data_IF_719115838789
#
_entry.id   IF_719115838789
#
_cell.length_a   1.000
_cell.length_b   1.000
_cell.length_c   1.000
_cell.angle_alpha   90.00
_cell.angle_beta   90.00
_cell.angle_gamma   90.00
#
_symmetry.space_group_name_H-M   'P 1'
#
loop_
_entity.id
_entity.type
_entity.pdbx_description
1 polymer ?
#
# COMPACT_ATOMS: atom_id res chain seq x y z
N UNK A 1 -6.66 55.59 1.76
CA UNK A 1 -7.43 54.93 0.74
C UNK A 1 -6.22 54.10 -0.01
N UNK A 2 -5.28 54.63 -0.68
CA UNK A 2 -4.59 54.06 -1.65
C UNK A 2 -3.36 53.24 -0.95
N UNK A 3 -3.03 53.58 0.06
CA UNK A 3 -2.06 52.77 0.89
C UNK A 3 -2.63 51.70 1.86
N UNK A 4 -3.72 51.48 2.15
CA UNK A 4 -4.96 50.37 2.47
C UNK A 4 -5.21 49.13 1.54
N UNK A 5 -5.46 49.53 0.53
CA UNK A 5 -5.36 49.05 -0.85
C UNK A 5 -4.17 48.26 -1.03
N UNK A 6 -3.20 48.93 -1.50
CA UNK A 6 -1.65 48.38 -1.65
C UNK A 6 -1.47 47.42 -0.82
N UNK A 7 -1.44 47.85 0.19
CA UNK A 7 -1.29 46.77 1.36
C UNK A 7 -2.53 44.97 1.65
N UNK A 8 -3.31 45.33 1.11
CA UNK A 8 -4.71 44.50 1.01
C UNK A 8 -3.71 43.37 -0.27
N UNK A 9 -3.58 44.13 -1.49
CA UNK A 9 -2.97 43.56 -2.54
C UNK A 9 -1.40 42.47 -2.24
N UNK A 10 -0.41 43.83 -1.76
CA UNK A 10 0.38 42.91 -1.18
C UNK A 10 0.23 41.98 0.13
N UNK A 11 -0.62 41.89 0.88
CA UNK A 11 -1.27 40.42 1.73
C UNK A 11 -1.52 39.53 0.91
N UNK A 12 -2.34 40.37 -0.19
CA UNK A 12 -2.90 39.19 -1.22
C UNK A 12 -1.88 38.46 -2.05
N UNK A 13 -0.60 39.10 -2.33
CA UNK A 13 0.14 38.46 -3.16
C UNK A 13 1.21 37.42 -2.06
N UNK A 14 1.52 38.03 -1.12
CA UNK A 14 2.10 37.12 -0.11
C UNK A 14 1.61 36.11 0.48
N UNK A 15 -0.22 36.14 0.46
CA UNK A 15 -0.51 35.10 0.97
C UNK A 15 -0.15 33.96 -0.41
N UNK A 16 -0.75 34.37 -1.48
CA UNK A 16 -0.46 33.47 -2.87
C UNK A 16 1.09 33.19 -3.19
N UNK A 17 2.03 33.66 -2.88
CA UNK A 17 3.24 33.55 -2.81
C UNK A 17 4.00 32.27 -1.83
N UNK A 18 3.18 31.75 -0.80
CA UNK A 18 3.35 30.17 0.00
C UNK A 18 3.02 29.30 -1.17
N UNK A 19 3.35 29.36 -2.74
CA UNK A 19 3.55 28.38 -3.35
C UNK A 19 3.66 26.90 -2.79
N UNK A 20 3.38 26.35 -1.38
CA UNK A 20 4.08 25.10 -1.04
C UNK A 20 3.54 23.77 -1.90
N UNK A 21 2.74 23.86 -3.43
CA UNK A 21 2.56 23.15 -4.19
C UNK A 21 1.79 22.51 -3.74
N UNK A 22 0.43 23.00 -1.94
CA UNK A 22 -0.23 21.96 -2.11
C UNK A 22 -1.37 23.37 -1.49
N UNK A 23 -2.97 22.70 -2.32
CA UNK A 23 -4.12 23.62 -2.03
C UNK A 23 -4.66 24.19 -0.43
N UNK A 24 -5.31 25.10 -0.50
CA UNK A 24 -5.80 24.75 1.18
C UNK A 24 -6.63 24.12 1.60
N UNK A 25 -7.34 23.28 0.84
CA UNK A 25 -7.96 22.00 1.50
C UNK A 25 -6.55 20.89 2.05
N UNK A 26 -5.66 20.52 0.94
CA UNK A 26 -4.69 19.81 1.76
C UNK A 26 -3.31 20.15 3.04
N UNK A 27 -3.70 21.52 3.19
CA UNK A 27 -2.81 22.23 4.02
C UNK A 27 -3.74 22.07 5.02
N UNK A 28 -4.58 22.12 5.01
CA UNK A 28 -5.55 21.96 6.19
C UNK A 28 -5.25 20.56 6.97
N UNK A 29 -5.46 19.41 5.93
CA UNK A 29 -5.06 18.37 6.74
C UNK A 29 -3.26 18.13 7.15
N UNK A 30 -2.44 18.67 6.42
CA UNK A 30 -0.93 18.65 6.53
C UNK A 30 -0.91 19.28 8.25
N UNK A 31 -1.06 20.47 8.42
CA UNK A 31 -1.27 20.83 9.76
C UNK A 31 -2.11 20.23 10.96
N UNK A 32 -2.69 18.73 10.65
CA UNK A 32 -2.82 17.97 11.85
C UNK A 32 -1.91 16.94 11.95
N UNK A 33 -0.67 16.88 10.68
CA UNK A 33 0.24 15.65 11.01
C UNK A 33 1.13 16.05 12.02
N UNK A 34 1.65 14.96 13.49
CA UNK A 34 2.33 15.43 14.32
C UNK A 34 3.80 15.70 13.72
N UNK A 35 4.01 16.61 14.92
CA UNK A 35 5.39 17.01 14.60
C UNK A 35 6.86 16.46 14.18
N UNK A 36 6.55 14.81 14.60
CA UNK A 36 7.75 14.16 14.61
C UNK A 36 7.52 13.15 12.97
N UNK A 37 6.13 13.24 12.69
CA UNK A 37 5.73 13.01 11.31
C UNK A 37 5.77 14.29 10.47
N UNK A 38 5.91 15.15 11.03
CA UNK A 38 6.40 16.26 10.12
C UNK A 38 7.60 16.53 9.78
N UNK A 39 8.69 16.90 10.57
CA UNK A 39 9.79 16.93 10.99
C UNK A 39 11.09 15.76 10.41
N UNK A 40 10.45 14.67 9.97
CA UNK A 40 11.20 13.42 9.44
C UNK A 40 10.02 12.56 8.47
N UNK A 41 8.86 13.58 8.05
CA UNK A 41 7.81 12.74 6.98
C UNK A 41 7.80 11.62 6.56
N UNK A 42 7.70 10.76 7.17
CA UNK A 42 7.19 8.63 6.53
C UNK A 42 7.75 8.02 6.59
N UNK A 43 9.15 8.35 7.51
CA UNK A 43 9.81 7.26 7.56
C UNK A 43 10.03 5.31 6.54
N UNK A 44 10.54 5.44 5.52
CA UNK A 44 11.22 4.41 5.54
C UNK A 44 12.81 3.63 6.37
N UNK A 45 12.07 3.87 7.98
CA UNK A 45 13.08 3.21 8.87
C UNK A 45 12.91 2.04 9.06
N UNK A 46 14.29 1.49 8.77
CA UNK A 46 14.86 -0.37 9.11
C UNK A 46 14.95 0.23 10.82
N UNK A 47 13.91 -1.08 11.23
CA UNK A 47 13.53 -1.29 13.06
C UNK A 47 13.28 0.74 13.37
N UNK A 48 11.61 0.76 13.60
CA UNK A 48 11.58 1.85 14.06
C UNK A 48 11.61 1.85 15.98
N UNK A 49 12.08 3.08 16.44
CA UNK A 49 12.32 3.25 18.06
C UNK A 49 10.79 2.90 18.70
N UNK A 50 10.51 2.37 19.93
CA UNK A 50 9.25 1.99 20.39
C UNK A 50 8.33 3.83 20.47
N UNK A 51 9.18 4.83 20.04
CA UNK A 51 8.98 6.17 20.58
C UNK A 51 7.76 5.90 19.04
N UNK A 52 8.71 5.94 17.84
CA UNK A 52 8.13 5.95 16.19
C UNK A 52 6.51 5.15 16.49
N UNK A 53 7.17 3.79 16.76
CA UNK A 53 6.02 3.06 16.71
C UNK A 53 4.52 3.31 17.54
N UNK A 54 4.79 4.12 19.22
CA UNK A 54 3.63 4.35 19.77
C UNK A 54 2.92 5.62 19.23
N UNK A 55 4.49 6.53 18.31
CA UNK A 55 3.38 7.65 17.76
C UNK A 55 2.37 7.73 16.34
N UNK A 56 3.16 6.58 15.94
CA UNK A 56 2.28 6.14 14.77
C UNK A 56 0.77 5.38 15.13
N UNK A 57 0.71 4.33 16.65
CA UNK A 57 -0.62 4.28 17.10
C UNK A 57 -1.72 5.16 17.28
N UNK A 58 -0.51 6.45 17.60
CA UNK A 58 -1.15 7.33 18.33
C UNK A 58 -2.00 8.58 17.23
N UNK A 59 -0.79 8.39 16.25
CA UNK A 59 -2.00 9.62 14.68
C UNK A 59 -3.10 8.32 14.15
N UNK A 60 -2.91 7.12 13.93
CA UNK A 60 -3.56 6.64 13.70
C UNK A 60 -4.79 6.07 14.59
N UNK A 61 -5.24 6.42 15.52
CA UNK A 61 -6.13 6.30 16.59
C UNK A 61 -6.87 8.22 16.70
N UNK A 62 -6.20 8.59 16.50
CA UNK A 62 -6.51 10.43 16.53
C UNK A 62 -7.33 10.83 15.15
N UNK A 63 -6.56 9.91 13.88
CA UNK A 63 -7.14 10.50 12.33
C UNK A 63 -8.47 9.50 12.14
N UNK A 64 -8.99 8.60 13.07
CA UNK A 64 -9.88 8.08 12.50
C UNK A 64 -10.56 8.22 11.36
N UNK A 65 -11.32 9.69 11.73
CA UNK A 65 -12.22 10.44 10.74
C UNK A 65 -11.82 11.04 10.04
N UNK A 66 -10.19 11.55 9.70
CA UNK A 66 -9.78 12.20 8.63
C UNK A 66 -8.77 11.79 7.90
N UNK A 67 -7.90 12.57 7.00
CA UNK A 67 -7.24 12.47 5.72
C UNK A 67 -5.90 12.40 6.46
N UNK A 68 -5.41 13.09 7.24
CA UNK A 68 -4.08 13.69 7.58
C UNK A 68 -2.82 12.02 7.76
N UNK A 69 -3.57 11.34 7.64
CA UNK A 69 -2.49 9.80 7.56
C UNK A 69 -1.98 10.25 6.35
N UNK A 70 -2.91 9.58 5.38
CA UNK A 70 -2.98 10.28 3.85
C UNK A 70 -1.40 10.85 3.32
N UNK A 71 -2.07 12.34 3.68
CA UNK A 71 -1.03 13.27 3.46
C UNK A 71 0.66 12.84 4.42
N UNK A 72 0.86 12.58 5.14
CA UNK A 72 2.32 11.88 6.34
C UNK A 72 2.59 11.56 5.22
N UNK A 73 2.04 10.37 4.29
CA UNK A 73 3.18 9.48 3.73
C UNK A 73 2.57 9.55 1.99
N UNK A 74 2.33 10.97 1.35
CA UNK A 74 2.33 11.44 0.48
C UNK A 74 3.14 12.16 -0.70
N UNK A 75 3.81 11.76 -1.46
CA UNK A 75 5.20 12.32 -2.36
C UNK A 75 4.49 13.00 -3.47
N UNK A 76 4.81 14.09 -3.72
CA UNK A 76 3.79 14.95 -4.78
C UNK A 76 5.03 15.68 -6.00
N UNK A 77 5.56 15.20 -7.24
CA UNK A 77 5.88 16.05 -8.27
C UNK A 77 4.80 16.17 -9.63
N UNK A 78 5.36 17.12 -9.88
CA UNK A 78 4.90 17.76 -10.98
C UNK A 78 5.69 17.79 -12.46
N UNK A 79 5.28 17.54 -13.27
CA UNK A 79 5.41 17.21 -15.27
C UNK A 79 4.47 18.02 -16.13
N UNK A 80 4.34 19.43 -16.24
CA UNK A 80 4.19 19.97 -17.03
C UNK A 80 2.48 19.88 -16.66
N UNK A 81 1.51 19.64 -16.97
CA UNK A 81 -0.25 19.67 -16.36
C UNK A 81 -0.32 18.14 -15.98
N UNK A 82 0.61 17.76 -15.56
CA UNK A 82 0.28 16.14 -14.81
C UNK A 82 1.07 16.89 -13.55
N UNK A 83 0.11 16.11 -12.60
CA UNK A 83 0.72 16.02 -10.98
C UNK A 83 0.95 14.56 -10.66
N UNK A 84 2.04 14.22 -10.15
CA UNK A 84 2.08 12.84 -9.92
C UNK A 84 1.94 12.70 -8.53
N UNK A 85 0.95 11.79 -7.67
CA UNK A 85 0.94 11.75 -6.22
C UNK A 85 1.45 10.21 -5.75
N UNK A 86 2.54 10.21 -5.26
CA UNK A 86 3.14 8.59 -5.18
C UNK A 86 2.83 8.42 -3.45
N UNK A 87 1.63 7.46 -3.23
CA UNK A 87 2.07 7.23 -2.05
C UNK A 87 2.47 6.10 -1.50
N UNK A 88 3.47 6.61 -0.57
CA UNK A 88 4.59 5.18 0.23
C UNK A 88 3.60 4.81 1.45
N UNK A 89 3.82 3.53 1.14
CA UNK A 89 3.50 2.36 2.18
C UNK A 89 4.78 1.66 2.90
N UNK A 90 5.14 2.94 4.23
CA UNK A 90 5.80 1.99 4.74
C UNK A 90 5.49 1.11 6.43
N UNK A 91 6.31 0.43 7.11
CA UNK A 91 6.01 0.06 8.34
C UNK A 91 4.94 0.62 9.17
N UNK A 92 5.84 2.00 9.45
CA UNK A 92 4.98 3.16 9.96
C UNK A 92 3.70 3.44 9.68
N UNK A 93 3.40 3.71 8.34
CA UNK A 93 1.87 4.10 8.13
C UNK A 93 0.93 2.67 8.03
N UNK A 94 1.34 1.30 8.21
CA UNK A 94 0.94 0.60 7.92
C UNK A 94 0.45 0.23 9.11
N UNK A 95 1.14 0.43 10.33
CA UNK A 95 0.83 0.64 11.82
C UNK A 95 -0.22 1.17 12.06
N UNK A 96 0.05 2.55 11.71
CA UNK A 96 -0.90 3.93 12.10
C UNK A 96 -2.10 3.73 11.21
N UNK A 97 -2.17 3.17 10.03
CA UNK A 97 -3.96 2.50 9.22
C UNK A 97 -4.30 1.50 10.09
N UNK A 98 -3.51 0.61 11.14
CA UNK A 98 -4.20 -0.87 11.31
C UNK A 98 -4.75 0.01 12.78
N UNK A 99 -4.02 0.99 13.26
CA UNK A 99 -4.72 1.79 14.64
C UNK A 99 -5.55 2.12 13.94
N UNK A 100 -5.96 3.26 12.77
CA UNK A 100 -7.00 4.17 12.38
C UNK A 100 -8.15 2.94 12.06
N UNK A 101 -8.09 2.29 11.63
CA UNK A 101 -9.34 0.80 11.18
C UNK A 101 -9.65 0.32 12.82
N UNK A 102 -8.70 -0.08 13.42
CA UNK A 102 -9.30 -0.41 15.11
C UNK A 102 -9.90 0.16 15.30
N UNK A 103 -9.81 1.89 15.26
CA UNK A 103 -10.25 3.12 16.19
C UNK A 103 -10.98 3.70 15.34
N UNK A 104 -11.83 3.37 14.20
CA UNK A 104 -13.05 3.18 13.77
C UNK A 104 -14.09 2.52 13.72
N UNK A 105 -13.31 1.33 14.58
CA UNK A 105 -14.27 -0.20 14.49
C UNK A 105 -14.86 -0.53 16.31
N UNK A 106 -13.81 0.73 16.80
CA UNK A 106 -13.72 0.61 18.49
C UNK A 106 -13.44 -0.29 18.95
N UNK A 107 -12.37 -1.12 18.56
CA UNK A 107 -11.44 -2.58 19.20
C UNK A 107 -10.04 -1.82 19.79
N UNK A 108 -9.36 -2.65 20.09
CA UNK A 108 -8.40 -2.36 20.71
C UNK A 108 -7.08 -3.07 19.48
N UNK A 109 -6.41 -2.26 19.12
CA UNK A 109 -5.03 -2.48 18.43
C UNK A 109 -4.45 -3.65 18.68
N UNK A 110 -4.24 -4.42 17.92
CA UNK A 110 -3.60 -5.83 17.86
C UNK A 110 -2.29 -5.37 18.06
N UNK A 111 -1.15 -6.46 19.14
CA UNK A 111 0.01 -6.14 19.49
C UNK A 111 0.97 -6.88 18.73
N UNK A 112 0.50 -7.99 18.54
CA UNK A 112 0.74 -8.96 17.52
C UNK A 112 1.42 -8.32 16.17
N UNK A 113 0.01 -7.68 15.63
CA UNK A 113 0.05 -6.87 13.90
C UNK A 113 1.13 -5.49 14.40
N UNK A 114 1.49 -5.17 14.88
CA UNK A 114 2.39 -3.72 15.31
C UNK A 114 3.69 -4.46 15.96
N UNK A 115 4.22 -5.94 16.43
CA UNK A 115 4.88 -6.21 16.26
C UNK A 115 6.02 -7.13 15.14
N UNK A 116 4.74 -7.19 14.10
CA UNK A 116 5.12 -8.18 12.81
C UNK A 116 5.16 -7.02 12.05
N UNK A 117 4.99 -5.61 12.01
CA UNK A 117 5.14 -4.60 10.39
C UNK A 117 6.30 -3.94 11.47
N UNK A 118 6.52 -3.33 12.81
CA UNK A 118 7.72 -2.79 13.25
C UNK A 118 9.18 -3.70 12.99
N UNK A 119 8.91 -5.04 12.17
CA UNK A 119 10.49 -5.43 11.45
C UNK A 119 10.59 -6.23 10.47
N UNK A 120 9.04 -5.64 9.24
CA UNK A 120 9.13 -5.26 8.10
C UNK A 120 10.13 -4.81 7.22
N UNK A 121 10.77 -5.21 6.37
CA UNK A 121 11.86 -4.77 5.41
C UNK A 121 10.95 -4.38 4.14
N UNK A 122 9.82 -4.28 4.06
CA UNK A 122 9.68 -3.78 2.87
C UNK A 122 8.48 -1.70 2.50
N UNK A 123 8.79 -2.04 1.42
CA UNK A 123 7.51 -0.77 1.30
C UNK A 123 6.90 -0.73 -0.05
N UNK A 124 5.70 -0.35 -0.21
CA UNK A 124 5.20 -0.39 -1.51
C UNK A 124 5.16 1.09 -1.91
N UNK A 125 5.21 0.92 -2.95
CA UNK A 125 5.09 2.64 -4.18
C UNK A 125 3.61 2.49 -4.58
N UNK A 126 2.83 3.06 -4.37
CA UNK A 126 1.63 3.64 -5.41
C UNK A 126 1.78 4.78 -6.16
N UNK A 127 1.43 5.05 -7.06
CA UNK A 127 1.20 6.04 -8.17
C UNK A 127 -0.20 6.68 -8.68
N UNK A 128 -0.54 7.46 -8.35
CA UNK A 128 -1.83 7.93 -8.72
C UNK A 128 -1.31 9.79 -9.40
N UNK A 129 -1.08 9.40 -11.20
CA UNK A 129 -0.93 10.60 -11.50
C UNK A 129 -2.87 11.71 -11.81
N UNK A 130 -2.28 12.80 -11.56
CA UNK A 130 -3.52 13.76 -11.91
C UNK A 130 -3.29 14.36 -12.86
N UNK A 131 -4.49 14.85 -13.72
CA UNK A 131 -4.27 15.67 -14.63
C UNK A 131 -4.93 17.16 -14.17
N UNK A 132 -4.77 18.23 -14.65
CA UNK A 132 -4.98 19.67 -14.13
C UNK A 132 -5.65 20.18 -15.28
N UNK A 133 -5.77 19.81 -16.41
CA UNK A 133 -6.39 20.28 -17.40
C UNK A 133 -7.88 20.39 -17.69
N UNK A 134 -8.62 19.66 -16.39
CA UNK A 134 -9.94 20.34 -16.15
C UNK A 134 -10.15 20.78 -14.75
N UNK A 135 -11.10 21.89 -15.05
CA UNK A 135 -11.65 22.77 -13.67
C UNK A 135 -12.49 21.90 -12.79
N UNK A 136 -12.13 20.19 -12.55
CA UNK A 136 -12.89 18.97 -11.83
C UNK A 136 -11.22 18.55 -11.84
N UNK A 137 -11.22 18.31 -10.68
CA UNK A 137 -9.80 17.33 -9.73
C UNK A 137 -10.42 15.74 -9.95
N UNK A 138 -10.34 15.77 -11.40
CA UNK A 138 -10.45 13.64 -11.64
C UNK A 138 -9.27 13.13 -11.24
N UNK A 139 -9.56 12.59 -10.17
CA UNK A 139 -8.13 11.65 -10.27
C UNK A 139 -8.79 10.14 -10.78
N UNK A 140 -7.93 9.57 -11.99
CA UNK A 140 -7.57 8.66 -12.76
C UNK A 140 -6.50 7.20 -12.04
N UNK A 141 -7.33 6.40 -11.47
CA UNK A 141 -6.33 4.99 -11.29
C UNK A 141 -5.46 4.80 -12.32
N UNK A 142 -4.38 5.53 -12.55
CA UNK A 142 -3.65 4.87 -13.74
C UNK A 142 -2.78 3.64 -13.60
N UNK A 143 -3.39 2.28 -14.30
CA UNK A 143 -3.03 1.21 -14.51
C UNK A 143 -2.04 0.72 -14.95
N UNK A 144 -0.74 2.09 -15.52
CA UNK A 144 0.56 1.62 -16.21
C UNK A 144 1.53 1.40 -15.45
N UNK A 145 2.31 0.13 -15.49
CA UNK A 145 3.23 -0.15 -15.22
C UNK A 145 4.88 0.86 -14.90
N UNK A 146 4.85 1.25 -13.81
CA UNK A 146 5.97 2.58 -13.97
C UNK A 146 7.38 1.40 -13.12
N UNK A 147 8.61 2.31 -13.48
CA UNK A 147 9.67 1.50 -12.95
C UNK A 147 10.06 2.66 -12.48
N UNK A 148 10.74 2.01 -11.42
CA UNK A 148 11.47 2.87 -10.39
C UNK A 148 12.89 2.46 -10.68
N UNK A 149 14.19 4.23 -11.29
CA UNK A 149 15.13 3.72 -11.04
C UNK A 149 15.51 5.02 -9.99
N UNK A 150 17.28 3.66 -10.14
CA UNK A 150 18.06 5.10 -9.28
C UNK A 150 19.16 5.31 -10.03
N UNK A 151 19.63 6.34 -10.31
CA UNK A 151 20.71 6.94 -11.05
C UNK A 151 20.58 6.66 -12.55
N UNK A 152 19.72 6.21 -13.17
CA UNK A 152 19.05 4.98 -14.32
C UNK A 152 19.24 3.95 -14.04
N UNK A 153 19.52 3.66 -12.98
CA UNK A 153 19.37 1.95 -13.00
C UNK A 153 18.30 1.21 -11.98
N UNK A 154 17.72 -0.05 -12.88
CA UNK A 154 16.43 -0.19 -12.26
C UNK A 154 16.74 -0.98 -10.98
N UNK A 155 15.65 0.05 -9.88
CA UNK A 155 16.07 -0.64 -8.52
C UNK A 155 15.11 -1.99 -8.37
N UNK A 156 15.46 -2.94 -7.36
CA UNK A 156 14.97 -4.03 -7.32
C UNK A 156 13.86 -4.52 -6.73
N UNK A 157 12.60 -4.95 -7.16
CA UNK A 157 11.66 -5.42 -6.38
C UNK A 157 11.61 -6.48 -5.40
N UNK A 158 11.32 -6.56 -4.45
CA UNK A 158 10.98 -7.17 -3.48
C UNK A 158 10.31 -8.43 -3.79
N UNK A 159 11.08 -9.97 -3.77
CA UNK A 159 10.34 -11.25 -4.64
C UNK A 159 9.14 -11.67 -3.65
N UNK A 160 9.58 -11.62 -2.52
CA UNK A 160 8.78 -12.38 -1.28
C UNK A 160 9.12 -11.71 0.46
N UNK A 161 7.48 -11.97 0.86
CA UNK A 161 7.69 -11.51 2.41
C UNK A 161 7.02 -12.52 3.25
N UNK A 162 7.61 -12.53 4.45
CA UNK A 162 7.06 -13.59 5.72
C UNK A 162 4.59 -13.14 5.76
N UNK A 163 4.33 -14.23 5.86
CA UNK A 163 3.21 -13.51 5.75
C UNK A 163 2.68 -12.84 7.10
N UNK A 164 1.57 -12.52 7.52
CA UNK A 164 1.04 -12.54 9.19
C UNK A 164 -0.09 -12.68 9.01
N UNK A 165 -0.48 -13.59 9.46
CA UNK A 165 -1.38 -14.67 9.11
C UNK A 165 -2.49 -15.13 8.11
N UNK A 166 -1.13 -14.80 6.65
CA UNK A 166 -1.65 -15.47 6.10
C UNK A 166 -2.26 -14.08 5.15
N UNK A 167 -2.45 -13.23 5.89
CA UNK A 167 -2.37 -11.79 5.17
C UNK A 167 -1.00 -10.89 4.36
N UNK A 168 -1.36 -10.56 3.40
CA UNK A 168 -0.86 -9.37 2.79
C UNK A 168 -0.72 -8.06 3.51
N UNK A 169 0.23 -8.23 3.85
CA UNK A 169 0.69 -6.22 4.66
C UNK A 169 -0.35 -5.19 4.08
N UNK A 170 -0.04 -5.45 2.56
CA UNK A 170 -0.40 -4.49 1.32
C UNK A 170 -2.26 -4.53 1.49
N UNK A 171 -2.64 -5.50 1.45
CA UNK A 171 -3.73 -5.89 0.82
C UNK A 171 -4.70 -4.98 1.84
N UNK A 172 -4.76 -4.16 2.75
CA UNK A 172 -5.32 -3.35 4.03
C UNK A 172 -5.40 -2.08 2.97
N UNK A 173 -5.28 -1.61 1.97
CA UNK A 173 -5.47 -0.96 1.29
C UNK A 173 -6.38 -0.70 0.02
N UNK A 174 -7.57 -1.92 0.03
CA UNK A 174 -8.27 -1.74 -0.23
C UNK A 174 -9.49 -0.62 0.35
N UNK A 175 -9.90 -0.32 -0.93
CA UNK A 175 -11.15 0.95 -0.68
C UNK A 175 -12.43 0.04 -0.04
N UNK A 176 -13.26 0.44 0.80
CA UNK A 176 -14.21 -0.97 1.20
C UNK A 176 -15.40 -1.03 0.28
N UNK A 177 -15.62 -0.46 -0.49
CA UNK A 177 -16.47 -0.95 -2.13
C UNK A 177 -15.58 -1.64 -2.80
N UNK A 178 -14.28 -1.88 -3.36
CA UNK A 178 -13.60 -3.06 -3.67
C UNK A 178 -13.57 -4.06 -2.88
N UNK A 179 -13.18 -4.20 -1.25
CA UNK A 179 -13.39 -5.35 -0.41
C UNK A 179 -14.89 -6.09 -0.79
N UNK A 180 -15.82 -5.33 -1.13
CA UNK A 180 -17.43 -6.01 -0.98
C UNK A 180 -17.51 -6.50 -2.25
N UNK A 181 -16.75 -6.25 -3.40
CA UNK A 181 -16.93 -6.74 -4.64
C UNK A 181 -15.99 -7.67 -4.48
N UNK A 182 -15.09 -7.33 -3.95
CA UNK A 182 -13.78 -9.07 -4.14
C UNK A 182 -14.44 -9.82 -3.01
N UNK A 183 -14.72 -9.41 -1.86
CA UNK A 183 -15.85 -10.48 -1.05
C UNK A 183 -16.69 -10.97 -1.72
N UNK A 184 -17.56 -10.64 -2.57
CA UNK A 184 -18.68 -11.13 -3.19
C UNK A 184 -18.19 -12.35 -4.11
N UNK A 185 -17.28 -11.75 -4.99
CA UNK A 185 -16.18 -12.58 -6.13
C UNK A 185 -15.65 -13.81 -5.56
N UNK A 186 -15.02 -13.60 -3.99
CA UNK A 186 -14.19 -15.01 -3.18
C UNK A 186 -15.91 -16.02 -2.82
N UNK A 187 -16.78 -15.48 -2.52
CA UNK A 187 -17.85 -15.55 -2.36
C UNK A 187 -18.51 -16.94 -3.54
N UNK A 188 -18.93 -16.32 -4.60
CA UNK A 188 -19.18 -16.93 -5.79
C UNK A 188 -18.29 -18.02 -6.26
N UNK A 189 -16.90 -17.86 -6.15
CA UNK A 189 -15.86 -19.00 -6.17
C UNK A 189 -16.00 -19.52 -5.60
N UNK A 190 -16.23 -19.72 -4.05
CA UNK A 190 -15.99 -20.61 -3.11
C UNK A 190 -17.63 -21.50 -3.40
N UNK A 191 -18.66 -20.89 -3.61
CA UNK A 191 -19.52 -21.54 -4.08
C UNK A 191 -19.66 -22.72 -5.62
N UNK A 192 -18.83 -22.62 -6.39
CA UNK A 192 -18.59 -23.11 -7.73
C UNK A 192 -17.61 -23.94 -7.08
N UNK A 193 -16.06 -23.62 -6.03
CA UNK A 193 -15.32 -25.18 -5.63
C UNK A 193 -16.33 -25.83 -5.08
N UNK A 194 -16.88 -25.24 -3.89
CA UNK A 194 -17.99 -26.12 -2.95
C UNK A 194 -18.91 -26.85 -4.06
N UNK A 195 -19.14 -26.94 -5.32
CA UNK A 195 -20.19 -27.61 -6.39
C UNK A 195 -19.61 -28.76 -6.73
N UNK A 196 -17.61 -28.30 -7.28
CA UNK A 196 -17.42 -28.87 -7.87
C UNK A 196 -16.59 -30.26 -6.76
N UNK A 197 -15.79 -30.02 -5.52
CA UNK A 197 -15.56 -30.96 -4.51
C UNK A 197 -16.41 -31.64 -4.20
N UNK A 198 -18.18 -31.29 -4.11
CA UNK A 198 -19.36 -32.17 -3.67
C UNK A 198 -19.05 -33.50 -4.68
N UNK A 199 -18.41 -33.68 -5.51
CA UNK A 199 -18.71 -34.89 -6.63
C UNK A 199 -17.08 -35.84 -6.15
N UNK A 200 -16.33 -34.64 -5.32
CA UNK A 200 -15.23 -35.43 -5.41
C UNK A 200 -15.00 -37.21 -4.09
N UNK A 201 -14.42 -38.32 -4.87
CA UNK A 201 -13.95 -39.51 -4.03
C UNK A 201 -13.21 -38.69 -2.83
N UNK A 202 -13.26 -40.20 -1.84
CA UNK A 202 -12.06 -40.20 -0.82
C UNK A 202 -11.10 -39.28 -0.74
N UNK A 203 -9.93 -40.39 -1.76
CA UNK A 203 -8.89 -39.88 -2.43
C UNK A 203 -8.97 -38.28 -2.70
N UNK A 204 -9.90 -38.48 -3.71
CA UNK A 204 -9.42 -36.82 -3.95
C UNK A 204 -9.98 -35.65 -3.04
N UNK A 205 -10.62 -36.42 -2.17
CA UNK A 205 -10.76 -35.10 -1.13
C UNK A 205 -9.73 -34.54 -0.23
N UNK A 206 -8.88 -36.24 0.21
CA UNK A 206 -7.56 -36.39 1.06
C UNK A 206 -6.45 -35.52 0.60
N UNK A 207 -6.58 -35.84 -0.98
CA UNK A 207 -5.21 -35.33 -1.71
C UNK A 207 -5.23 -33.86 -1.64
N UNK A 208 -6.84 -33.46 -2.35
CA UNK A 208 -7.10 -31.85 -2.46
C UNK A 208 -7.12 -31.07 -0.98
N UNK A 209 -7.36 -31.68 0.00
CA UNK A 209 -7.19 -30.82 1.47
C UNK A 209 -5.68 -30.86 1.52
N UNK A 210 -4.94 -31.79 1.38
CA UNK A 210 -3.62 -32.03 1.61
C UNK A 210 -2.81 -30.80 1.05
N UNK A 211 -3.08 -30.62 -0.51
CA UNK A 211 -2.34 -29.60 -1.40
C UNK A 211 -2.66 -28.43 -0.65
N UNK A 212 -4.43 -27.92 -0.36
CA UNK A 212 -4.25 -26.76 0.23
C UNK A 212 -3.64 -26.52 1.45
N UNK A 213 -3.66 -27.43 2.08
CA UNK A 213 -2.94 -27.44 3.63
C UNK A 213 -1.18 -27.02 3.18
N UNK A 214 -0.82 -27.54 2.17
CA UNK A 214 1.00 -27.11 1.78
C UNK A 214 0.64 -26.22 0.96
N UNK A 215 -0.46 -25.07 0.34
CA UNK A 215 -0.28 -23.58 0.15
C UNK A 215 -0.73 -23.04 0.87
N UNK A 216 -0.87 -23.63 2.46
CA UNK A 216 -0.49 -22.94 3.66
C UNK A 216 -2.02 -22.31 3.85
N UNK A 217 -2.95 -22.96 3.68
CA UNK A 217 -4.58 -22.59 4.07
C UNK A 217 -4.74 -23.20 5.27
N UNK A 218 -5.74 -22.82 6.62
CA UNK A 218 -5.91 -23.51 7.44
C UNK A 218 -7.13 -24.33 7.34
N UNK A 219 -7.11 -25.10 8.46
CA UNK A 219 -8.42 -26.35 8.43
C UNK A 219 -9.67 -25.20 8.22
N UNK A 220 -10.03 -24.44 8.90
CA UNK A 220 -11.00 -23.50 8.66
C UNK A 220 -11.39 -23.43 7.61
N UNK A 221 -10.15 -22.27 6.76
CA UNK A 221 -10.37 -21.87 5.36
C UNK A 221 -10.49 -22.72 4.50
N UNK A 222 -10.14 -23.90 4.66
CA UNK A 222 -10.31 -25.29 3.81
C UNK A 222 -11.94 -25.76 3.90
N UNK A 223 -12.30 -25.89 4.80
CA UNK A 223 -13.79 -26.21 5.58
C UNK A 223 -14.52 -25.11 4.49
N UNK A 224 -14.41 -23.83 4.83
CA UNK A 224 -15.14 -22.90 3.77
C UNK A 224 -14.64 -22.72 2.51
N UNK A 225 -13.51 -23.40 2.01
CA UNK A 225 -13.40 -23.08 1.03
C UNK A 225 -13.75 -24.13 0.29
N UNK A 226 -13.85 -25.88 0.64
CA UNK A 226 -14.55 -26.76 0.16
C UNK A 226 -15.56 -27.18 0.22
N UNK A 227 -16.53 -27.07 1.45
CA UNK A 227 -17.21 -27.12 1.69
C UNK A 227 -17.03 -28.75 2.42
N UNK A 228 -16.22 -29.36 3.11
CA UNK A 228 -16.47 -30.24 3.58
C UNK A 228 -16.58 -29.89 4.75
N UNK A 229 -16.62 -31.45 5.90
CA UNK A 229 -16.75 -31.46 7.20
C UNK A 229 -15.70 -31.56 7.46
N UNK A 230 -15.80 -30.30 9.02
CA UNK A 230 -14.78 -29.83 10.11
C UNK A 230 -13.72 -31.20 10.25
N UNK A 231 -14.26 -32.70 10.55
CA UNK A 231 -13.61 -33.40 11.18
C UNK A 231 -13.21 -34.46 10.09
N UNK A 232 -13.86 -34.01 8.89
CA UNK A 232 -13.05 -34.60 7.80
C UNK A 232 -12.10 -34.00 7.26
N UNK A 233 -12.09 -32.96 6.87
CA UNK A 233 -10.72 -31.85 6.58
C UNK A 233 -9.68 -32.56 7.79
N UNK A 234 -9.54 -32.20 8.99
CA UNK A 234 -8.98 -32.46 10.06
C UNK A 234 -8.62 -34.20 10.00
N UNK A 235 -9.04 -35.16 9.61
CA UNK A 235 -9.12 -36.51 9.35
C UNK A 235 -8.12 -36.54 7.93
N UNK A 236 -8.52 -35.94 7.06
CA UNK A 236 -7.96 -35.81 5.40
C UNK A 236 -6.25 -35.15 5.50
N UNK A 237 -6.14 -34.20 6.24
CA UNK A 237 -4.77 -33.85 6.37
C UNK A 237 -3.81 -34.62 7.20
N UNK A 238 -4.56 -35.32 8.05
CA UNK A 238 -3.33 -35.88 8.94
C UNK A 238 -2.71 -35.01 10.07
N UNK A 239 -1.51 -35.56 11.10
CA UNK A 239 -0.37 -34.98 11.85
C UNK A 239 0.49 -34.14 10.72
N UNK A 240 0.20 -33.17 9.63
CA UNK A 240 0.99 -32.60 9.48
C UNK A 240 1.53 -31.59 10.11
N UNK A 241 3.07 -32.10 10.30
CA UNK A 241 4.04 -30.79 11.11
C UNK A 241 4.37 -29.46 9.81
N UNK A 242 3.19 -28.30 10.67
CA UNK A 242 3.68 -27.63 9.95
C UNK A 242 4.03 -26.52 10.41
N UNK A 243 5.52 -26.20 10.25
CA UNK A 243 6.41 -25.42 10.35
C UNK A 243 6.25 -24.54 9.01
N UNK A 244 4.85 -23.93 8.85
CA UNK A 244 5.25 -22.86 7.61
C UNK A 244 4.99 -21.52 8.33
N UNK A 245 6.39 -20.46 8.20
CA UNK A 245 6.51 -19.21 7.95
C UNK A 245 5.58 -19.17 6.57
N UNK A 246 4.29 -18.70 6.68
CA UNK A 246 3.50 -18.58 5.48
C UNK A 246 4.49 -17.59 4.63
N UNK A 247 4.43 -17.28 3.12
CA UNK A 247 5.03 -16.55 2.73
C UNK A 247 4.61 -16.01 1.50
N UNK A 248 4.17 -14.79 1.16
CA UNK A 248 3.71 -14.42 0.08
C UNK A 248 4.81 -14.27 -0.98
N UNK A 249 4.30 -14.03 -2.32
CA UNK A 249 5.22 -13.91 -3.22
C UNK A 249 4.40 -12.53 -4.04
N UNK A 250 5.57 -11.73 -4.63
CA UNK A 250 5.30 -10.44 -5.59
C UNK A 250 5.90 -10.66 -6.89
N UNK A 251 5.20 -9.77 -7.48
CA UNK A 251 5.70 -9.84 -8.82
C UNK A 251 6.19 -8.58 -8.77
N UNK A 252 7.00 -7.69 -10.22
CA UNK A 252 7.70 -6.90 -10.74
C UNK A 252 6.77 -5.27 -10.21
N UNK A 253 5.13 -5.93 -10.44
CA UNK A 253 4.01 -4.67 -10.66
C UNK A 253 3.45 -4.23 -9.56
N UNK A 254 3.53 -5.55 -8.64
CA UNK A 254 3.55 -4.72 -7.24
C UNK A 254 3.93 -3.70 -6.49
N UNK A 255 5.14 -3.07 -7.04
CA UNK A 255 5.97 -1.95 -6.34
C UNK A 255 6.15 -2.12 -5.01
N UNK A 256 6.86 -3.18 -4.66
CA UNK A 256 7.02 -3.94 -3.38
C UNK A 256 8.75 -3.58 -3.71
N UNK A 257 9.78 -2.81 -2.47
CA UNK A 257 10.86 -2.74 -2.34
C UNK A 257 11.50 -2.83 -1.21
N UNK A 258 13.04 -3.09 -0.76
CA UNK A 258 13.09 -3.56 0.34
C UNK A 258 13.47 -2.13 0.85
N UNK A 259 13.78 -1.63 1.93
CA UNK A 259 13.75 -0.72 2.99
C UNK A 259 15.30 -0.32 2.43
N UNK A 260 16.16 -1.24 2.46
CA UNK A 260 17.41 -1.23 2.36
C UNK A 260 17.81 -0.66 0.68
N UNK A 261 17.19 -1.00 0.11
CA UNK A 261 17.30 -0.58 -1.78
C UNK A 261 16.79 1.21 -1.47
N UNK A 262 15.58 1.30 -1.39
CA UNK A 262 15.36 2.86 -1.18
C UNK A 262 15.95 3.37 0.29
N UNK A 263 16.66 3.13 0.81
CA UNK A 263 17.56 3.97 1.82
C UNK A 263 19.45 4.24 1.07
N UNK A 264 19.35 3.27 -0.08
CA UNK A 264 21.08 3.81 -0.75
C UNK A 264 20.52 5.39 -1.44
N UNK A 265 21.88 5.97 -1.35
CA UNK A 265 21.95 7.04 -1.85
C UNK A 265 21.89 7.46 -3.66
N UNK A 266 21.42 8.27 -4.22
CA UNK A 266 20.94 8.42 -4.96
C UNK A 266 19.96 9.12 -5.60
N UNK A 267 19.28 9.27 -7.12
CA UNK A 267 18.59 10.25 -7.78
C UNK A 267 17.24 9.60 -8.38
N UNK A 268 16.57 9.43 -7.31
CA UNK A 268 15.58 8.26 -7.93
C UNK A 268 14.54 9.26 -8.75
N UNK A 269 13.55 8.37 -10.06
CA UNK A 269 12.86 8.73 -10.88
C UNK A 269 12.07 7.55 -10.80
N UNK A 270 10.73 7.87 -11.17
CA UNK A 270 9.60 7.11 -11.76
C UNK A 270 9.47 7.13 -12.70
N UNK A 271 9.60 6.21 -13.67
CA UNK A 271 9.31 6.25 -14.94
C UNK A 271 8.23 5.30 -15.65
N UNK A 272 7.38 6.30 -16.11
CA UNK A 272 5.96 5.41 -16.98
C UNK A 272 6.32 5.17 -18.44
N UNK A 273 6.57 3.87 -19.13
CA UNK A 273 6.82 3.59 -20.61
C UNK A 273 5.44 3.43 -21.47
N UNK A 274 5.45 4.22 -22.52
CA UNK A 274 4.38 4.02 -23.29
C UNK A 274 5.04 3.31 -24.43
N UNK A 275 4.86 1.77 -24.60
CA UNK A 275 5.48 1.02 -24.97
C UNK A 275 4.99 0.93 -27.06
N UNK A 276 5.76 1.55 -27.73
CA UNK A 276 4.88 2.07 -29.16
C UNK A 276 4.93 0.64 -29.98
N UNK A 277 4.71 -0.37 -29.99
CA UNK A 277 4.95 -1.92 -30.12
C UNK A 277 4.70 -2.60 -29.01
N UNK A 278 4.04 -3.74 -29.45
CA UNK A 278 3.78 -4.91 -28.32
C UNK A 278 5.41 -5.77 -28.15
N UNK A 279 6.39 -5.14 -29.09
CA UNK A 279 7.43 -5.98 -29.35
C UNK A 279 8.93 -5.39 -28.48
N UNK A 280 9.31 -6.36 -27.35
CA UNK A 280 10.22 -6.04 -26.57
C UNK A 280 11.49 -5.86 -27.41
N UNK A 281 12.10 -5.39 -28.54
CA UNK A 281 13.04 -5.82 -29.54
C UNK A 281 13.05 -4.20 -30.10
N UNK A 282 12.15 -3.86 -30.63
CA UNK A 282 11.87 -2.10 -31.57
C UNK A 282 11.40 -1.25 -30.51
N UNK A 283 12.19 -0.58 -29.06
CA UNK A 283 11.73 -0.04 -28.32
C UNK A 283 12.18 1.43 -28.75
N UNK A 284 10.83 2.19 -29.95
CA UNK A 284 11.54 3.42 -29.95
C UNK A 284 10.52 4.16 -28.48
N UNK A 285 10.29 3.52 -27.52
CA UNK A 285 9.71 3.90 -26.40
C UNK A 285 9.95 4.98 -26.00
N UNK A 286 8.43 5.77 -25.53
CA UNK A 286 8.67 7.55 -25.07
C UNK A 286 8.65 7.18 -23.56
N UNK A 287 9.60 7.69 -23.19
CA UNK A 287 9.41 7.63 -21.58
C UNK A 287 9.05 8.84 -20.89
N UNK A 288 8.08 9.33 -19.98
CA UNK A 288 7.88 10.06 -18.92
C UNK A 288 8.95 9.80 -17.59
N UNK A 289 9.18 10.95 -17.40
CA UNK A 289 10.45 10.87 -15.80
C UNK A 289 10.04 12.03 -14.94
N UNK A 290 10.38 11.33 -13.69
CA UNK A 290 9.41 11.64 -12.70
C UNK A 290 10.15 11.68 -11.48
N UNK A 291 11.57 12.72 -11.20
CA UNK A 291 11.95 12.93 -9.98
C UNK A 291 11.49 12.40 -8.73
N UNK A 292 11.25 11.82 -8.29
CA UNK A 292 11.07 11.45 -6.61
C UNK A 292 12.20 11.31 -5.58
N UNK A 293 11.59 11.98 -4.64
CA UNK A 293 12.86 12.39 -3.40
C UNK A 293 12.20 10.81 -1.85
N UNK A 294 12.86 10.46 -1.98
CA UNK A 294 12.42 9.70 -0.56
C UNK A 294 13.53 10.81 0.73
N UNK A 295 14.05 11.34 0.76
CA UNK A 295 14.78 12.12 1.38
C UNK A 295 13.49 13.01 2.50
N UNK A 296 12.20 12.91 2.21
CA UNK A 296 11.54 13.37 3.27
C UNK A 296 11.18 12.10 3.92
N UNK A 297 11.65 10.93 3.89
CA UNK A 297 10.71 9.56 4.18
C UNK A 297 12.25 8.96 5.03
N UNK A 298 13.50 9.55 4.56
CA UNK A 298 14.60 9.01 5.58
C UNK A 298 15.12 9.33 6.99
#
# INVERSE_FOLDING_TARGET
MKNVFLLFVILITIISCSYSGWSLHEQGYINKIPENYQNYFGGIIKEPSQENINNAVNFGIQEKDSNALEYAYLTKATFGNMIVYCKIYTPLRLIAEHSKNCAREYIHTNDSTIKYLSKMNAVKIDVMPQYTSTTTWNTYAYEEDFILLRDGVRVPTLKQLNAMDRNNPFDFIIAPEINDIQKKAMQDAMQYTQLYTSAYTKEQKITYCKQLKMMGYSNNDIVNYTGFPADSVSAYIGKVKINKVDIIYFTEKDNIYSIEELNKPGNFEIVFRTPITNNLLDSGDQEKRFSISFKKYK
#
